data_IF_820373447106
#
_entry.id   IF_820373447106
#
_cell.length_a   1.000
_cell.length_b   1.000
_cell.length_c   1.000
_cell.angle_alpha   90.00
_cell.angle_beta   90.00
_cell.angle_gamma   90.00
#
_symmetry.space_group_name_H-M   'P 1'
#
loop_
_entity.id
_entity.type
_entity.pdbx_description
1 polymer ?
#
# COMPACT_ATOMS: atom_id res chain seq x y z
N UNK A 1 23.06 25.96 39.02
CA UNK A 1 21.38 25.97 38.61
C UNK A 1 21.49 25.85 36.67
N UNK A 2 23.03 26.19 36.47
CA UNK A 2 23.08 26.65 34.79
C UNK A 2 23.55 25.43 33.66
N UNK A 3 23.60 23.90 34.84
CA UNK A 3 24.26 23.30 34.03
C UNK A 3 23.20 22.17 33.81
N UNK A 4 21.40 22.13 34.13
CA UNK A 4 20.75 21.44 34.15
C UNK A 4 19.53 21.89 32.98
N UNK A 5 19.57 23.34 32.80
CA UNK A 5 19.60 24.12 31.76
C UNK A 5 19.68 23.66 30.46
N UNK A 6 20.86 23.82 30.32
CA UNK A 6 21.77 23.69 29.03
C UNK A 6 21.24 22.25 28.90
N UNK A 7 21.40 20.93 29.80
CA UNK A 7 20.77 20.03 29.30
C UNK A 7 19.29 19.38 28.77
N UNK A 8 18.12 20.05 29.28
CA UNK A 8 17.28 20.65 29.02
C UNK A 8 17.05 21.09 27.47
N UNK A 9 17.52 22.43 26.84
CA UNK A 9 17.57 22.98 25.85
C UNK A 9 18.16 21.52 24.85
N UNK A 10 18.96 21.32 25.10
CA UNK A 10 19.90 20.26 24.19
C UNK A 10 19.05 19.08 23.61
N UNK A 11 18.40 18.68 24.88
CA UNK A 11 17.48 17.49 24.71
C UNK A 11 16.25 18.07 23.74
N UNK A 12 15.82 19.08 23.79
CA UNK A 12 14.61 19.74 23.35
C UNK A 12 15.05 20.40 21.67
N UNK A 13 16.37 20.19 21.53
CA UNK A 13 16.43 20.59 20.23
C UNK A 13 17.29 19.68 19.43
N UNK A 14 17.05 18.68 19.92
CA UNK A 14 17.11 17.26 19.12
C UNK A 14 16.76 16.65 18.12
N UNK A 15 15.62 16.95 18.15
CA UNK A 15 14.41 17.05 17.09
C UNK A 15 14.52 17.60 16.02
N UNK A 16 14.10 19.15 16.36
CA UNK A 16 14.16 20.09 14.95
C UNK A 16 15.45 20.00 14.54
N UNK A 17 16.81 20.12 15.27
CA UNK A 17 17.59 19.65 14.88
C UNK A 17 18.31 18.69 13.72
N UNK A 18 17.39 17.92 14.05
CA UNK A 18 17.87 15.96 13.26
C UNK A 18 16.78 16.82 11.91
N UNK A 19 15.96 17.52 11.61
CA UNK A 19 15.17 17.37 10.56
C UNK A 19 15.88 18.36 9.49
N UNK A 20 16.52 19.52 10.55
CA UNK A 20 17.38 20.35 9.34
C UNK A 20 18.49 19.32 8.73
N UNK A 21 19.35 18.77 9.60
CA UNK A 21 20.21 17.95 9.27
C UNK A 21 20.26 16.57 8.11
N UNK A 22 18.66 16.05 8.32
CA UNK A 22 18.00 15.30 7.53
C UNK A 22 17.91 15.71 6.18
N UNK A 23 17.40 16.88 6.42
CA UNK A 23 17.00 17.90 5.44
C UNK A 23 18.17 18.19 4.39
N UNK A 24 19.49 18.55 5.23
CA UNK A 24 20.59 19.07 3.93
C UNK A 24 20.85 17.91 3.26
N UNK A 25 21.29 16.86 4.46
CA UNK A 25 21.74 15.68 4.00
C UNK A 25 20.68 15.31 2.17
N UNK A 26 19.71 15.08 2.69
CA UNK A 26 18.64 14.75 1.80
C UNK A 26 19.36 15.73 0.30
N UNK A 27 18.95 17.03 0.45
CA UNK A 27 19.34 17.75 -0.45
C UNK A 27 20.85 17.94 -0.76
N UNK A 28 22.05 17.19 -0.40
CA UNK A 28 23.00 16.76 -0.38
C UNK A 28 23.09 15.47 -1.38
N UNK A 29 22.43 14.44 -1.14
CA UNK A 29 22.63 13.45 -1.78
C UNK A 29 21.61 13.44 -3.17
N UNK A 30 20.41 14.57 -3.13
CA UNK A 30 19.71 14.47 -4.66
C UNK A 30 20.46 15.06 -6.02
N UNK A 31 21.82 16.15 -4.95
CA UNK A 31 23.13 16.90 -6.28
C UNK A 31 23.63 15.76 -6.79
N UNK A 32 23.91 15.19 -5.74
CA UNK A 32 25.49 13.90 -5.66
C UNK A 32 25.08 12.48 -6.44
N UNK A 33 23.69 12.38 -5.97
CA UNK A 33 23.45 10.78 -6.58
C UNK A 33 22.58 10.57 -7.96
N UNK A 34 22.53 9.99 -8.60
CA UNK A 34 21.81 10.17 -10.45
C UNK A 34 20.63 9.25 -10.07
N UNK A 35 19.41 9.58 -10.56
CA UNK A 35 18.48 8.61 -10.39
C UNK A 35 18.82 7.25 -10.66
N UNK A 36 18.31 6.54 -9.71
CA UNK A 36 18.08 4.79 -10.45
C UNK A 36 16.79 4.49 -11.39
N UNK A 37 16.69 4.23 -12.42
CA UNK A 37 15.88 3.62 -13.23
C UNK A 37 15.93 2.71 -13.13
N UNK A 38 14.81 2.03 -12.69
CA UNK A 38 14.39 0.00 -12.68
C UNK A 38 13.92 -0.04 -14.30
N UNK A 39 15.16 -0.87 -14.59
CA UNK A 39 15.09 -1.80 -16.18
C UNK A 39 13.50 -2.11 -16.40
N UNK A 40 12.51 -2.15 -17.44
CA UNK A 40 11.59 -2.94 -17.85
C UNK A 40 11.46 -3.82 -19.09
N UNK A 41 11.13 -4.73 -19.17
CA UNK A 41 10.68 -5.74 -20.38
C UNK A 41 9.51 -4.73 -21.05
N UNK A 42 9.63 -4.35 -22.38
CA UNK A 42 8.36 -4.04 -23.45
C UNK A 42 7.47 -5.46 -24.17
N UNK A 43 6.16 -5.43 -23.44
CA UNK A 43 5.62 -6.96 -23.92
C UNK A 43 4.92 -5.79 -25.53
N UNK A 44 6.10 -6.72 -26.62
CA UNK A 44 5.23 -5.98 -27.94
C UNK A 44 3.90 -6.92 -28.42
N UNK A 45 4.35 -8.11 -28.19
CA UNK A 45 2.81 -9.20 -28.19
C UNK A 45 1.55 -9.67 -27.13
N UNK A 46 2.17 -8.02 -26.19
CA UNK A 46 0.91 -8.35 -25.02
C UNK A 46 1.32 -9.49 -24.13
N UNK A 47 0.93 -9.60 -23.01
CA UNK A 47 1.59 -10.01 -21.67
C UNK A 47 1.42 -11.64 -21.57
N UNK A 48 2.58 -12.49 -21.68
CA UNK A 48 2.55 -13.77 -21.91
C UNK A 48 2.00 -14.58 -20.72
N UNK A 49 1.08 -16.07 -21.15
CA UNK A 49 0.45 -16.79 -19.90
C UNK A 49 1.20 -16.91 -18.64
N UNK A 50 2.95 -16.88 -18.67
CA UNK A 50 3.63 -17.04 -17.19
C UNK A 50 3.77 -16.10 -16.81
N UNK A 51 2.97 -14.89 -17.21
CA UNK A 51 3.19 -14.01 -16.29
C UNK A 51 1.85 -12.97 -15.72
N UNK A 52 1.14 -13.94 -16.03
CA UNK A 52 -0.54 -13.72 -15.40
C UNK A 52 -0.92 -12.80 -14.62
N UNK A 53 -1.55 -11.89 -14.13
CA UNK A 53 -1.47 -11.01 -13.13
C UNK A 53 -3.09 -10.68 -13.36
N UNK A 54 -3.19 -10.33 -11.76
CA UNK A 54 -4.80 -10.19 -10.99
C UNK A 54 -3.99 -8.51 -10.57
N UNK A 55 -5.81 -7.54 -10.78
CA UNK A 55 -5.45 -6.47 -10.72
C UNK A 55 -6.29 -6.64 -9.41
N UNK A 56 -5.99 -6.42 -8.03
CA UNK A 56 -6.96 -6.48 -6.85
C UNK A 56 -7.54 -4.58 -5.92
N UNK A 57 -8.52 -4.79 -5.82
CA UNK A 57 -9.40 -3.89 -5.31
C UNK A 57 -9.62 -4.29 -3.96
N UNK A 58 -8.75 -4.01 -2.85
CA UNK A 58 -9.56 -4.33 -1.52
C UNK A 58 -10.36 -3.09 -1.12
N UNK A 59 -11.41 -3.64 -0.77
CA UNK A 59 -12.43 -2.54 -0.53
C UNK A 59 -13.27 -2.82 0.54
N UNK A 60 -13.97 -2.05 1.30
CA UNK A 60 -15.38 -2.01 2.65
C UNK A 60 -16.43 -1.85 1.04
N UNK A 61 -17.41 -2.91 1.04
CA UNK A 61 -18.78 -2.65 0.53
C UNK A 61 -19.84 -2.35 1.59
N UNK A 62 -20.45 -1.03 1.34
CA UNK A 62 -21.09 -0.74 2.66
C UNK A 62 -22.43 -0.12 2.11
N UNK A 63 -22.83 -0.28 0.70
CA UNK A 63 -23.91 -0.14 -0.17
C UNK A 63 -24.11 -0.45 -1.20
N UNK A 64 -25.42 -0.92 -1.62
CA UNK A 64 -25.58 -0.86 -2.84
C UNK A 64 -24.92 -0.09 -4.55
N UNK A 65 -24.95 1.41 -3.94
CA UNK A 65 -24.57 2.46 -4.71
C UNK A 65 -22.64 2.20 -4.61
N UNK A 66 -22.20 1.93 -3.70
CA UNK A 66 -20.63 2.04 -3.71
C UNK A 66 -20.10 0.36 -4.59
N UNK A 67 -21.07 -0.58 -4.57
CA UNK A 67 -20.81 -1.75 -5.36
C UNK A 67 -21.17 -1.83 -6.99
N UNK A 68 -22.11 -0.19 -7.03
CA UNK A 68 -22.27 0.24 -9.15
C UNK A 68 -20.82 0.78 -9.27
N UNK A 69 -20.46 1.71 -8.14
CA UNK A 69 -19.31 2.31 -8.32
C UNK A 69 -18.27 1.77 -8.58
N UNK A 70 -17.99 0.64 -7.61
CA UNK A 70 -16.63 -0.06 -7.60
C UNK A 70 -16.51 -1.17 -9.13
N UNK A 71 -17.51 -1.48 -9.47
CA UNK A 71 -17.78 -2.28 -10.90
C UNK A 71 -17.18 -1.57 -11.79
N UNK A 72 -18.05 -0.16 -12.29
CA UNK A 72 -17.63 0.67 -12.68
C UNK A 72 -15.95 1.26 -13.04
N UNK A 73 -15.71 1.15 -11.68
CA UNK A 73 -14.10 1.70 -12.04
C UNK A 73 -13.60 0.58 -12.33
N UNK A 74 -13.68 -0.54 -12.27
CA UNK A 74 -13.25 -1.91 -12.52
C UNK A 74 -13.14 -1.90 -13.86
N UNK A 75 -14.13 -1.39 -14.35
CA UNK A 75 -14.35 -1.65 -16.10
C UNK A 75 -13.47 0.01 -16.36
N UNK A 76 -13.28 0.36 -16.05
CA UNK A 76 -12.46 1.53 -16.48
C UNK A 76 -10.85 1.36 -16.44
N UNK A 77 -10.78 0.78 -15.34
CA UNK A 77 -8.89 0.23 -15.16
C UNK A 77 -8.99 -0.71 -16.04
N UNK A 78 -9.85 -1.83 -16.69
CA UNK A 78 -9.74 -2.87 -17.87
C UNK A 78 -9.99 -1.59 -19.17
N UNK A 79 -10.55 -1.21 -19.41
CA UNK A 79 -10.33 -0.50 -21.04
C UNK A 79 -9.58 0.33 -20.89
N UNK A 80 -8.84 0.98 -19.92
CA UNK A 80 -7.29 1.39 -19.59
C UNK A 80 -6.29 0.25 -19.73
N UNK A 81 -6.71 -0.65 -19.74
CA UNK A 81 -5.38 -1.65 -19.42
C UNK A 81 -5.96 -3.26 -20.16
N UNK A 82 -6.21 -3.18 -21.10
CA UNK A 82 -6.77 -4.25 -21.75
C UNK A 82 -5.61 -5.08 -22.57
N UNK A 83 -5.21 -6.44 -21.59
CA UNK A 83 -4.52 -6.94 -21.89
C UNK A 83 -4.87 -8.34 -22.20
N UNK A 84 -4.47 -9.91 -22.70
CA UNK A 84 -3.87 -10.90 -22.21
C UNK A 84 -3.67 -10.90 -20.97
N UNK A 85 -4.32 -12.17 -20.47
CA UNK A 85 -3.68 -12.65 -19.28
C UNK A 85 -3.52 -11.63 -18.02
N UNK A 86 -4.52 -10.83 -18.26
CA UNK A 86 -4.82 -9.74 -17.07
C UNK A 86 -6.01 -9.96 -16.38
N UNK A 87 -6.26 -9.95 -15.14
CA UNK A 87 -7.58 -10.36 -14.46
C UNK A 87 -7.58 -9.14 -13.19
N UNK A 88 -9.27 -8.90 -13.12
CA UNK A 88 -9.26 -7.67 -12.34
C UNK A 88 -10.38 -8.17 -11.16
N UNK A 89 -10.04 -7.91 -10.29
CA UNK A 89 -10.89 -8.10 -9.13
C UNK A 89 -11.23 -7.42 -8.14
N UNK A 90 -12.36 -7.16 -7.43
CA UNK A 90 -12.68 -6.90 -6.34
C UNK A 90 -12.77 -7.48 -5.08
N UNK A 91 -12.24 -7.45 -4.30
CA UNK A 91 -11.98 -8.05 -3.11
C UNK A 91 -12.91 -7.62 -1.73
N UNK A 92 -13.27 -7.81 -1.64
CA UNK A 92 -15.09 -7.24 -0.51
C UNK A 92 -15.07 -7.87 0.97
N UNK A 93 -14.85 -6.28 1.58
CA UNK A 93 -15.22 -7.05 3.58
C UNK A 93 -16.32 -6.05 3.62
N UNK A 94 -17.37 -6.25 3.87
CA UNK A 94 -18.34 -5.90 4.82
C UNK A 94 -17.92 -4.44 5.55
N UNK A 95 -18.73 -3.85 5.61
CA UNK A 95 -18.36 -2.70 7.27
C UNK A 95 -18.32 -3.53 8.26
N UNK A 96 -17.23 -2.50 9.41
CA UNK A 96 -17.39 -2.79 10.82
C UNK A 96 -18.36 -3.01 11.48
N UNK A 97 -19.13 -4.13 12.47
CA UNK A 97 -20.36 -4.00 13.04
C UNK A 97 -20.56 -4.82 14.30
N UNK A 98 -21.60 -4.12 15.14
CA UNK A 98 -21.65 -5.23 16.30
C UNK A 98 -22.20 -6.97 16.51
N UNK A 99 -22.72 -6.84 15.15
CA UNK A 99 -23.33 -8.30 14.37
C UNK A 99 -22.24 -9.07 13.60
N UNK A 100 -22.68 -10.13 13.24
CA UNK A 100 -21.97 -11.07 12.70
C UNK A 100 -22.52 -10.24 10.88
N UNK A 101 -23.99 -10.25 11.07
CA UNK A 101 -24.74 -10.44 9.73
C UNK A 101 -25.60 -8.95 9.97
N UNK A 102 -25.70 -8.20 8.70
CA UNK A 102 -26.12 -6.87 8.73
C UNK A 102 -27.49 -7.49 7.58
N UNK A 103 -28.57 -6.86 7.77
CA UNK A 103 -29.89 -6.87 7.10
C UNK A 103 -29.48 -6.66 5.28
N UNK A 104 -28.70 -5.52 5.37
CA UNK A 104 -28.12 -5.23 4.12
C UNK A 104 -27.33 -6.08 3.15
N UNK A 105 -26.77 -7.01 3.98
CA UNK A 105 -25.17 -7.46 3.42
C UNK A 105 -25.65 -8.59 2.12
N UNK A 106 -26.64 -9.39 2.57
CA UNK A 106 -27.26 -10.03 1.42
C UNK A 106 -27.57 -9.58 -0.45
N UNK A 107 -28.45 -8.16 0.24
CA UNK A 107 -28.63 -7.19 -1.32
C UNK A 107 -27.45 -6.84 -1.46
N UNK A 108 -26.56 -6.56 -1.39
CA UNK A 108 -24.95 -6.06 -1.48
C UNK A 108 -24.33 -7.03 -2.42
N UNK A 109 -24.21 -8.36 -2.10
CA UNK A 109 -23.39 -9.51 -2.30
C UNK A 109 -24.57 -9.76 -3.78
N UNK A 110 -25.73 -9.63 -4.15
CA UNK A 110 -26.85 -10.11 -4.88
C UNK A 110 -25.98 -8.58 -5.93
N UNK A 111 -26.19 -7.94 -5.59
CA UNK A 111 -26.10 -6.67 -6.24
C UNK A 111 -24.38 -6.96 -6.98
N UNK A 112 -23.39 -7.04 -6.27
CA UNK A 112 -22.04 -7.22 -7.07
C UNK A 112 -22.24 -8.65 -8.02
N UNK A 113 -22.62 -9.41 -7.44
CA UNK A 113 -22.70 -11.01 -8.40
C UNK A 113 -23.40 -10.56 -9.45
N UNK A 114 -24.21 -10.02 -9.32
CA UNK A 114 -25.09 -9.60 -10.67
C UNK A 114 -24.45 -8.54 -11.90
N UNK A 115 -23.27 -7.72 -10.95
CA UNK A 115 -22.77 -6.73 -12.08
C UNK A 115 -21.93 -7.36 -12.74
N UNK A 116 -20.95 -8.24 -11.78
CA UNK A 116 -19.71 -8.59 -12.28
C UNK A 116 -19.92 -9.42 -13.46
N UNK A 117 -21.08 -10.26 -13.38
CA UNK A 117 -21.59 -11.17 -14.32
C UNK A 117 -22.11 -10.21 -15.77
N UNK A 118 -22.25 -9.21 -15.55
CA UNK A 118 -23.16 -8.43 -16.76
C UNK A 118 -21.75 -7.49 -17.16
N UNK A 119 -20.74 -7.18 -16.35
CA UNK A 119 -19.57 -7.02 -16.66
C UNK A 119 -18.90 -8.06 -17.69
N UNK A 120 -18.35 -9.74 -16.95
CA UNK A 120 -18.26 -10.31 -17.56
C UNK A 120 -18.61 -10.42 -19.14
N UNK A 121 -20.33 -10.55 -19.41
CA UNK A 121 -20.83 -10.80 -20.61
C UNK A 121 -20.73 -9.74 -21.33
N UNK A 122 -20.53 -8.56 -21.07
CA UNK A 122 -20.36 -7.43 -22.16
C UNK A 122 -18.50 -7.53 -22.56
N UNK A 123 -17.71 -7.97 -22.05
CA UNK A 123 -16.11 -7.77 -22.28
C UNK A 123 -15.63 -9.14 -22.62
N UNK A 124 -16.31 -10.27 -21.81
CA UNK A 124 -15.38 -11.59 -22.25
C UNK A 124 -15.82 -12.34 -23.41
N UNK A 125 -15.08 -13.36 -23.95
CA UNK A 125 -15.44 -14.45 -25.36
C UNK A 125 -16.07 -15.44 -24.28
N UNK A 126 -17.26 -16.49 -25.01
CA UNK A 126 -17.61 -16.92 -24.44
C UNK A 126 -16.65 -18.25 -23.51
N UNK A 127 -16.85 -17.94 -22.38
CA UNK A 127 -16.05 -19.01 -21.61
C UNK A 127 -14.59 -18.62 -20.97
N UNK A 128 -14.51 -17.26 -20.81
CA UNK A 128 -13.50 -16.21 -20.08
C UNK A 128 -14.41 -15.51 -19.36
N UNK A 129 -13.48 -15.28 -18.28
CA UNK A 129 -13.54 -14.84 -17.22
C UNK A 129 -12.48 -13.88 -16.67
N UNK A 130 -12.95 -12.28 -16.89
CA UNK A 130 -11.94 -11.21 -16.66
C UNK A 130 -12.26 -11.00 -15.30
N UNK A 131 -13.61 -10.47 -15.15
CA UNK A 131 -13.88 -10.15 -13.59
C UNK A 131 -13.85 -10.67 -12.96
N UNK A 132 -13.38 -10.74 -11.82
CA UNK A 132 -14.34 -11.75 -10.15
C UNK A 132 -14.45 -10.64 -9.15
N UNK A 133 -15.28 -11.04 -8.19
CA UNK A 133 -15.54 -10.85 -6.97
C UNK A 133 -15.49 -11.75 -6.22
N UNK A 134 -14.69 -11.39 -5.09
CA UNK A 134 -14.79 -12.10 -3.75
C UNK A 134 -14.77 -11.76 -2.64
N UNK A 135 -15.50 -11.90 -1.68
CA UNK A 135 -16.35 -11.29 -0.29
C UNK A 135 -15.73 -12.14 0.81
N UNK A 136 -15.20 -11.85 2.15
CA UNK A 136 -15.27 -12.59 3.16
C UNK A 136 -16.35 -11.54 4.41
N UNK A 137 -16.27 -13.20 4.71
CA UNK A 137 -17.88 -12.99 6.20
C UNK A 137 -16.74 -11.95 7.45
N UNK A 138 -17.63 -11.47 8.34
CA UNK A 138 -17.31 -10.63 9.01
C UNK A 138 -16.36 -11.90 10.35
N UNK A 139 -15.37 -11.72 10.85
CA UNK A 139 -15.07 -12.50 12.47
C UNK A 139 -14.68 -11.41 13.49
N UNK A 140 -15.41 -12.32 14.14
CA UNK A 140 -15.16 -11.15 15.78
C UNK A 140 -13.72 -11.14 16.38
N UNK A 141 -13.53 -9.90 16.36
CA UNK A 141 -12.13 -9.14 16.79
C UNK A 141 -12.04 -9.15 18.56
N UNK A 142 -11.93 -10.09 19.40
CA UNK A 142 -11.61 -10.21 20.81
C UNK A 142 -10.82 -8.96 21.44
N UNK A 143 -10.08 -7.82 20.50
CA UNK A 143 -9.45 -6.77 21.00
C UNK A 143 -10.19 -5.85 20.61
N UNK A 144 -10.79 -5.75 19.47
CA UNK A 144 -11.58 -4.34 19.39
C UNK A 144 -13.17 -4.46 19.55
N UNK A 145 -13.98 -6.00 20.07
CA UNK A 145 -14.59 -5.90 20.37
C UNK A 145 -16.19 -5.92 19.42
N UNK A 146 -15.25 -5.74 18.12
CA UNK A 146 -16.59 -5.87 16.88
C UNK A 146 -15.96 -6.84 16.05
N UNK A 147 -17.28 -7.45 15.15
CA UNK A 147 -17.37 -8.20 14.10
C UNK A 147 -16.97 -7.12 13.00
N UNK A 148 -15.95 -7.84 12.29
CA UNK A 148 -15.04 -7.21 10.85
C UNK A 148 -14.12 -8.60 10.19
N UNK A 149 -13.98 -7.57 9.13
CA UNK A 149 -12.83 -8.52 8.11
C UNK A 149 -11.46 -8.38 8.73
N UNK A 150 -11.16 -10.10 9.20
CA UNK A 150 -10.01 -10.30 9.90
C UNK A 150 -9.10 -9.52 9.37
N UNK A 151 -7.67 -8.95 9.80
CA UNK A 151 -7.11 -8.11 9.72
C UNK A 151 -7.03 -6.97 8.68
N UNK A 152 -8.42 -6.64 7.96
CA UNK A 152 -8.52 -5.69 7.28
C UNK A 152 -7.97 -5.84 5.80
N UNK A 153 -7.39 -4.71 5.65
CA UNK A 153 -6.37 -4.59 4.08
C UNK A 153 -5.55 -6.42 3.99
N UNK A 154 -4.53 -6.17 5.04
CA UNK A 154 -3.37 -6.83 4.91
C UNK A 154 -4.20 -8.68 4.82
N UNK A 155 -5.25 -8.98 5.95
CA UNK A 155 -5.41 -10.15 6.10
C UNK A 155 -6.38 -10.50 4.72
N UNK A 156 -6.75 -9.73 4.30
CA UNK A 156 -7.52 -9.75 2.85
C UNK A 156 -6.98 -10.47 1.59
N UNK A 157 -5.60 -9.48 1.61
CA UNK A 157 -4.45 -10.09 0.85
C UNK A 157 -3.90 -11.19 1.00
N UNK A 158 -3.76 -11.41 2.36
CA UNK A 158 -3.30 -12.54 2.36
C UNK A 158 -3.86 -13.83 2.35
N UNK A 159 -5.08 -13.98 2.74
CA UNK A 159 -6.07 -14.50 2.79
C UNK A 159 -6.72 -15.16 0.66
N UNK A 160 -6.07 -14.20 0.08
CA UNK A 160 -6.41 -14.15 -1.15
C UNK A 160 -4.98 -15.19 -1.93
N UNK A 161 -4.19 -14.03 -1.15
CA UNK A 161 -3.13 -15.06 -1.97
C UNK A 161 -2.70 -16.44 -1.59
N UNK A 162 -3.69 -16.85 -0.70
CA UNK A 162 -3.42 -18.42 -0.35
C UNK A 162 -4.72 -19.07 -0.80
N UNK A 163 -5.91 -18.70 -1.25
CA UNK A 163 -6.71 -18.64 -1.90
C UNK A 163 -6.48 -19.32 -3.53
N UNK A 164 -5.77 -18.50 -4.05
CA UNK A 164 -5.37 -18.37 -5.50
C UNK A 164 -4.08 -19.78 -5.58
N UNK A 165 -3.70 -19.82 -4.06
CA UNK A 165 -2.49 -21.37 -4.26
C UNK A 165 -3.49 -22.52 -4.14
N UNK A 166 -5.13 -22.34 -3.44
CA UNK A 166 -5.37 -23.62 -3.00
C UNK A 166 -5.58 -23.66 -1.94
N UNK A 167 -5.34 -23.14 -1.15
CA UNK A 167 -5.58 -23.28 0.52
C UNK A 167 -7.31 -22.92 0.49
N UNK A 168 -8.13 -23.80 1.22
CA UNK A 168 -9.43 -23.70 1.83
C UNK A 168 -9.88 -22.96 2.53
N UNK A 169 -8.85 -22.90 3.47
CA UNK A 169 -9.00 -22.31 5.10
C UNK A 169 -8.89 -20.96 5.05
N UNK A 170 -9.73 -20.49 4.79
CA UNK A 170 -10.35 -18.68 3.92
C UNK A 170 -11.59 -18.19 4.81
N UNK A 171 -11.46 -17.03 4.91
CA UNK A 171 -12.79 -16.16 5.21
C UNK A 171 -13.41 -15.88 4.02
N UNK A 172 -12.96 -16.10 2.86
CA UNK A 172 -13.73 -15.79 1.95
C UNK A 172 -14.83 -17.08 1.05
N UNK A 173 -16.53 -16.63 1.80
CA UNK A 173 -17.68 -17.12 1.33
C UNK A 173 -18.16 -17.31 0.45
N UNK A 174 -18.29 -15.67 -0.60
CA UNK A 174 -18.31 -15.44 -1.69
C UNK A 174 -17.45 -15.28 -3.10
N UNK A 175 -17.51 -15.97 -4.10
CA UNK A 175 -16.82 -16.18 -4.99
C UNK A 175 -17.32 -16.32 -6.51
N UNK A 176 -17.26 -15.21 -6.71
CA UNK A 176 -17.93 -15.02 -8.57
C UNK A 176 -16.85 -15.74 -9.42
N UNK A 177 -17.01 -16.40 -10.22
CA UNK A 177 -16.32 -17.32 -11.32
C UNK A 177 -15.65 -18.35 -11.05
N UNK A 178 -14.68 -18.91 -12.05
CA UNK A 178 -13.89 -19.81 -12.01
C UNK A 178 -12.13 -19.41 -11.16
N UNK A 179 -12.36 -19.56 -10.11
CA UNK A 179 -10.98 -19.61 -9.28
C UNK A 179 -10.06 -20.17 -9.80
N UNK A 180 -9.93 -21.04 -10.15
CA UNK A 180 -9.11 -22.04 -11.34
C UNK A 180 -8.03 -20.71 -11.76
N UNK A 181 -8.94 -20.26 -12.85
CA UNK A 181 -8.27 -19.21 -13.79
C UNK A 181 -7.18 -18.16 -12.77
N UNK A 182 -7.37 -18.22 -11.76
CA UNK A 182 -7.07 -17.17 -10.84
C UNK A 182 -5.36 -18.05 -9.82
N UNK A 183 -5.50 -19.18 -10.03
CA UNK A 183 -4.58 -20.08 -9.46
C UNK A 183 -2.81 -20.16 -10.27
N UNK A 184 -3.34 -19.51 -11.62
CA UNK A 184 -1.54 -19.92 -12.51
C UNK A 184 -1.47 -18.28 -11.89
N UNK A 185 -1.95 -16.91 -11.71
CA UNK A 185 -1.46 -15.74 -11.43
C UNK A 185 -0.06 -15.52 -10.85
N UNK A 186 0.78 -15.13 -11.65
CA UNK A 186 2.56 -14.92 -10.89
C UNK A 186 2.10 -13.64 -10.10
N UNK A 187 1.27 -12.43 -10.36
CA UNK A 187 1.45 -11.25 -9.74
C UNK A 187 0.36 -10.49 -9.20
N UNK A 188 0.18 -9.70 -8.62
CA UNK A 188 -1.19 -9.13 -8.05
C UNK A 188 -0.22 -7.83 -8.11
N UNK A 189 -1.31 -6.77 -8.90
CA UNK A 189 -1.22 -5.81 -8.52
C UNK A 189 -2.52 -5.09 -7.58
N UNK A 190 -1.91 -4.53 -6.55
CA UNK A 190 -2.99 -3.97 -5.47
C UNK A 190 -3.33 -2.32 -5.44
N UNK A 191 -4.43 -1.52 -5.36
CA UNK A 191 -4.92 -0.74 -5.51
C UNK A 191 -5.78 -0.49 -4.37
N UNK A 192 -5.60 0.97 -3.61
CA UNK A 192 -6.63 1.24 -2.86
C UNK A 192 -8.37 1.93 -3.52
N UNK A 193 -9.57 1.75 -3.10
CA UNK A 193 -9.92 2.34 -3.25
C UNK A 193 -10.54 3.18 -4.13
N UNK A 194 -9.77 4.16 -3.56
CA UNK A 194 -9.19 5.35 -3.92
C UNK A 194 -8.22 5.49 -5.58
N UNK A 195 -7.38 4.84 -5.96
CA UNK A 195 -6.43 4.83 -6.10
C UNK A 195 -6.88 4.30 -7.61
N UNK A 196 -6.95 5.01 -8.80
CA UNK A 196 -6.52 4.80 -10.31
C UNK A 196 -5.54 4.51 -11.29
N UNK A 197 -6.19 3.36 -12.02
CA UNK A 197 -4.97 2.76 -12.59
C UNK A 197 -5.19 3.53 -14.42
N UNK A 198 -4.03 4.26 -14.40
CA UNK A 198 -3.77 4.94 -15.70
C UNK A 198 -3.54 3.98 -16.92
N UNK A 199 -3.81 4.62 -18.27
CA UNK A 199 -3.52 3.35 -19.41
C UNK A 199 -1.87 3.15 -19.29
N UNK A 200 -2.35 1.44 -19.77
CA UNK A 200 -0.98 1.22 -19.64
C UNK A 200 0.34 0.70 -18.71
N UNK A 201 0.08 1.34 -17.48
CA UNK A 201 0.32 0.78 -16.44
C UNK A 201 0.45 -0.47 -15.84
N UNK A 202 -0.27 -1.44 -15.80
CA UNK A 202 -0.34 -2.60 -15.33
C UNK A 202 0.85 -3.18 -16.20
N UNK A 203 0.86 -3.60 -17.66
CA UNK A 203 1.61 -3.88 -18.46
C UNK A 203 3.15 -3.18 -18.15
N UNK A 204 3.34 -2.04 -18.10
CA UNK A 204 4.85 -0.93 -17.47
C UNK A 204 5.03 -1.85 -16.14
N UNK A 205 3.96 -1.74 -15.45
CA UNK A 205 4.42 -2.68 -13.75
C UNK A 205 5.11 -4.45 -13.76
N UNK A 206 4.51 -4.93 -14.59
CA UNK A 206 4.72 -6.41 -15.10
C UNK A 206 6.03 -6.75 -15.72
N UNK A 207 6.05 -5.25 -17.02
CA UNK A 207 7.72 -5.52 -17.42
C UNK A 207 8.53 -5.26 -16.17
N UNK A 208 8.35 -4.02 -15.60
CA UNK A 208 9.56 -3.99 -14.30
C UNK A 208 9.49 -5.51 -13.69
N UNK A 209 8.69 -5.91 -13.31
CA UNK A 209 8.80 -7.30 -12.30
C UNK A 209 9.48 -8.43 -13.37
N UNK A 210 9.27 -8.09 -14.57
CA UNK A 210 10.01 -9.61 -15.23
C UNK A 210 11.20 -10.00 -15.70
N UNK A 211 11.28 -8.44 -15.69
CA UNK A 211 12.90 -7.75 -15.97
C UNK A 211 14.19 -8.85 -15.35
N UNK A 212 14.79 -9.84 -15.86
CA UNK A 212 16.02 -10.50 -15.02
C UNK A 212 16.64 -10.03 -14.27
N UNK A 213 17.24 -8.84 -14.07
CA UNK A 213 17.62 -8.11 -13.07
C UNK A 213 16.99 -7.93 -11.81
N UNK A 214 15.26 -7.79 -12.02
CA UNK A 214 14.96 -7.49 -10.62
C UNK A 214 13.97 -8.58 -9.86
N UNK A 215 14.29 -10.00 -10.45
CA UNK A 215 13.24 -10.56 -10.06
C UNK A 215 14.23 -11.19 -8.91
N UNK A 216 13.05 -11.81 -7.97
CA UNK A 216 13.63 -11.47 -6.40
C UNK A 216 14.45 -12.90 -6.04
N UNK A 217 15.38 -12.93 -5.58
CA UNK A 217 16.00 -13.99 -5.40
C UNK A 217 16.41 -14.08 -4.03
N UNK A 218 15.73 -15.26 -3.27
CA UNK A 218 15.43 -15.38 -1.96
C UNK A 218 16.28 -16.10 -1.07
N UNK A 219 16.74 -15.78 -0.52
CA UNK A 219 17.66 -16.59 0.94
C UNK A 219 16.45 -17.20 1.70
N UNK A 220 16.73 -18.45 2.21
CA UNK A 220 15.22 -19.30 2.96
C UNK A 220 15.50 -18.95 4.36
N UNK A 221 17.30 -19.37 4.32
CA UNK A 221 17.61 -19.07 5.73
C UNK A 221 17.42 -17.98 6.51
N UNK A 222 17.55 -16.90 5.99
CA UNK A 222 17.55 -15.68 6.48
C UNK A 222 16.07 -15.20 5.90
N UNK A 223 15.28 -15.60 5.44
CA UNK A 223 14.06 -15.03 5.29
C UNK A 223 13.83 -13.87 4.94
N UNK A 224 14.78 -13.70 3.82
CA UNK A 224 15.14 -11.95 2.94
C UNK A 224 15.38 -12.46 1.66
N UNK A 225 14.58 -11.04 0.69
CA UNK A 225 15.16 -10.98 -0.69
C UNK A 225 16.89 -10.52 -0.66
N UNK A 226 17.26 -11.23 -1.35
CA UNK A 226 19.01 -10.91 -0.94
C UNK A 226 19.48 -10.05 -2.65
N UNK A 227 18.44 -10.58 -3.86
CA UNK A 227 18.56 -9.76 -4.83
C UNK A 227 17.28 -9.64 -5.22
N UNK A 228 17.03 -8.73 -6.70
CA UNK A 228 16.00 -8.41 -7.07
C UNK A 228 14.73 -7.84 -6.49
N UNK A 229 13.74 -8.14 -6.16
CA UNK A 229 12.88 -7.00 -5.75
C UNK A 229 11.24 -8.23 -5.75
N UNK A 230 10.62 -8.34 -4.46
CA UNK A 230 9.46 -9.21 -4.60
C UNK A 230 8.26 -8.35 -4.65
N UNK A 231 8.57 -7.04 -4.41
CA UNK A 231 7.37 -5.74 -4.71
C UNK A 231 8.02 -4.53 -5.47
N UNK A 232 6.90 -4.15 -6.04
CA UNK A 232 7.31 -2.77 -6.50
C UNK A 232 6.38 -1.99 -6.45
N UNK A 233 6.94 -0.66 -6.29
CA UNK A 233 5.83 0.69 -5.91
C UNK A 233 5.94 1.33 -7.34
N UNK A 234 4.67 1.92 -7.45
CA UNK A 234 4.78 3.06 -8.82
C UNK A 234 4.70 4.41 -7.96
N UNK A 235 5.35 5.26 -8.63
CA UNK A 235 5.15 6.78 -8.36
C UNK A 235 3.73 6.79 -7.87
N UNK A 236 3.05 7.55 -6.80
CA UNK A 236 1.61 8.27 -6.39
C UNK A 236 1.70 9.59 -6.47
N UNK A 237 0.48 10.20 -7.19
CA UNK A 237 0.26 11.37 -8.36
C UNK A 237 -1.34 11.62 -7.40
N UNK A 238 -1.68 12.99 -7.31
CA UNK A 238 -2.91 13.61 -6.39
C UNK A 238 -3.69 13.65 -7.86
N UNK A 239 -4.68 13.25 -8.03
CA UNK A 239 -5.92 13.39 -9.06
C UNK A 239 -6.25 14.79 -8.79
N UNK A 240 -6.09 15.32 -10.18
CA UNK A 240 -6.48 16.62 -10.17
C UNK A 240 -7.58 17.48 -9.88
N UNK A 241 -8.98 16.12 -10.00
CA UNK A 241 -9.69 16.46 -9.72
C UNK A 241 -10.29 16.78 -8.10
N UNK A 242 -9.64 15.95 -7.70
CA UNK A 242 -9.52 15.78 -6.11
C UNK A 242 -8.85 16.83 -5.24
N UNK A 243 -7.65 17.27 -5.91
CA UNK A 243 -6.95 18.30 -5.65
C UNK A 243 -7.75 20.02 -5.60
N UNK A 244 -8.69 19.90 -6.72
CA UNK A 244 -9.61 21.11 -6.76
C UNK A 244 -10.74 21.47 -5.75
N UNK A 245 -11.11 20.37 -5.32
CA UNK A 245 -12.38 20.01 -4.60
C UNK A 245 -12.64 20.66 -3.36
N UNK A 246 -12.04 21.37 -3.07
CA UNK A 246 -12.36 22.33 -1.65
C UNK A 246 -10.95 23.17 -1.25
N UNK A 247 -11.16 24.25 -1.10
CA UNK A 247 -10.53 25.60 -0.81
C UNK A 247 -9.03 24.93 0.18
N UNK A 248 -9.63 23.93 0.95
CA UNK A 248 -8.39 22.73 1.88
C UNK A 248 -7.77 21.89 0.90
N UNK A 249 -8.09 21.19 -0.33
CA UNK A 249 -7.44 20.34 -0.57
C UNK A 249 -6.75 21.39 -2.00
N UNK A 250 -6.81 22.47 -2.18
CA UNK A 250 -6.41 23.16 -3.36
C UNK A 250 -4.77 23.81 -2.66
N UNK A 251 -4.93 23.99 -1.36
CA UNK A 251 -3.80 24.77 -0.73
C UNK A 251 -2.74 23.33 -0.30
N UNK A 252 -3.56 22.34 0.37
CA UNK A 252 -2.97 21.36 0.98
C UNK A 252 -2.42 19.74 -0.22
N UNK A 253 -2.72 19.80 -1.46
CA UNK A 253 -2.68 18.54 -2.14
C UNK A 253 -1.33 18.48 -2.48
N UNK A 254 -0.89 19.47 -2.63
CA UNK A 254 0.36 19.95 -3.92
C UNK A 254 1.87 20.00 -2.83
N UNK A 255 1.90 19.62 -1.79
CA UNK A 255 3.01 19.34 -0.89
C UNK A 255 3.44 18.48 0.37
N UNK A 256 1.88 17.92 0.82
CA UNK A 256 1.67 17.04 1.30
C UNK A 256 2.37 15.82 0.67
N UNK A 257 3.45 15.36 0.31
CA UNK A 257 4.10 14.26 0.16
C UNK A 257 3.80 13.43 0.80
N UNK A 258 3.70 12.24 0.66
CA UNK A 258 3.68 10.91 1.71
C UNK A 258 4.65 10.34 1.79
N UNK A 259 5.94 11.23 0.90
CA UNK A 259 6.99 10.99 1.38
C UNK A 259 8.27 12.11 1.04
N UNK A 260 8.68 12.91 2.20
CA UNK A 260 9.88 14.29 1.58
C UNK A 260 11.15 13.64 0.70
N UNK A 261 11.30 12.19 0.38
CA UNK A 261 12.13 11.92 -0.05
C UNK A 261 11.96 11.75 -1.48
N UNK A 262 10.64 11.39 -1.86
CA UNK A 262 10.75 11.10 -3.27
C UNK A 262 10.25 12.48 -4.03
N UNK A 263 10.84 13.22 -4.97
CA UNK A 263 10.74 13.95 -5.79
C UNK A 263 9.92 12.94 -7.38
N UNK A 264 9.65 14.10 -8.43
CA UNK A 264 8.95 13.54 -9.77
C UNK A 264 10.12 12.70 -10.55
N UNK A 265 10.77 12.82 -9.96
CA UNK A 265 12.37 11.56 -10.33
C UNK A 265 13.19 10.62 -9.48
N UNK A 266 13.50 11.54 -8.50
CA UNK A 266 14.37 10.80 -7.76
C UNK A 266 13.81 10.46 -6.46
N UNK A 267 14.24 9.32 -5.65
CA UNK A 267 13.87 8.56 -4.75
C UNK A 267 15.27 8.30 -4.12
N UNK A 268 15.72 9.16 -2.90
CA UNK A 268 17.14 8.83 -2.33
C UNK A 268 17.15 7.39 -1.38
N UNK A 269 16.14 6.72 -1.15
CA UNK A 269 16.07 5.31 -0.74
C UNK A 269 16.51 4.65 -1.56
N UNK A 270 15.85 4.35 -3.28
CA UNK A 270 16.05 3.75 -4.70
C UNK A 270 17.10 4.14 -4.88
N UNK A 271 17.72 5.51 -4.85
CA UNK A 271 18.76 5.36 -5.59
C UNK A 271 20.14 5.20 -4.83
N UNK A 272 19.98 5.41 -3.97
CA UNK A 272 21.56 5.70 -3.00
C UNK A 272 21.60 3.92 -2.35
N UNK A 273 20.71 3.38 -1.87
CA UNK A 273 20.46 1.84 -1.17
C UNK A 273 19.63 1.13 -2.09
N UNK A 274 18.94 0.98 -3.52
CA UNK A 274 18.18 0.18 -4.12
C UNK A 274 17.38 -0.37 -3.53
N UNK A 275 16.27 0.70 -2.79
CA UNK A 275 15.34 0.04 -2.03
C UNK A 275 14.51 1.13 -1.46
N UNK A 276 13.40 1.25 -2.36
CA UNK A 276 12.59 1.87 -2.05
C UNK A 276 11.45 1.50 -1.03
N UNK A 277 10.36 2.21 -0.46
CA UNK A 277 9.05 2.42 0.16
C UNK A 277 8.25 2.04 0.20
N UNK A 278 7.39 0.76 0.27
CA UNK A 278 5.97 1.09 -0.27
C UNK A 278 4.86 1.28 0.76
N UNK A 279 4.14 1.64 -0.08
CA UNK A 279 2.65 2.52 0.77
C UNK A 279 1.05 1.91 -0.02
N UNK A 280 1.50 0.50 0.47
CA UNK A 280 0.13 -0.58 0.37
C UNK A 280 -0.37 -0.38 -1.35
N UNK A 281 0.21 -0.43 -2.34
CA UNK A 281 -0.14 -0.06 -3.78
C UNK A 281 1.15 -0.02 -4.55
N UNK A 282 0.51 -0.76 -5.55
CA UNK A 282 1.96 -1.97 -6.40
C UNK A 282 1.60 -3.20 -7.10
N UNK A 283 2.73 -3.70 -7.42
CA UNK A 283 2.82 -5.17 -8.10
C UNK A 283 3.45 -5.81 -7.24
N UNK A 284 3.08 -7.23 -6.76
CA UNK A 284 3.75 -8.30 -6.26
C UNK A 284 4.04 -9.71 -6.76
N UNK A 285 5.55 -9.98 -6.32
CA UNK A 285 5.05 -11.41 -6.36
C UNK A 285 4.58 -12.35 -5.44
N UNK A 286 3.45 -13.18 -6.04
CA UNK A 286 2.83 -13.56 -5.19
C UNK A 286 3.46 -14.93 -3.79
N UNK A 287 4.06 -15.98 -4.86
CA UNK A 287 4.73 -16.76 -3.80
C UNK A 287 5.86 -16.03 -3.15
N UNK A 288 6.60 -15.05 -3.42
CA UNK A 288 7.90 -14.41 -2.89
C UNK A 288 6.86 -13.54 -1.64
N UNK A 289 6.22 -12.94 -1.86
CA UNK A 289 5.32 -12.50 -0.95
C UNK A 289 4.58 -13.66 0.32
N UNK A 290 4.00 -14.40 -0.23
CA UNK A 290 3.58 -15.24 0.79
C UNK A 290 4.85 -16.13 1.42
N UNK A 291 6.19 -16.42 1.09
CA UNK A 291 7.13 -16.60 1.86
C UNK A 291 7.62 -15.77 2.93
N UNK A 292 8.07 -14.63 2.49
CA UNK A 292 8.47 -13.80 3.14
C UNK A 292 7.82 -13.12 4.62
N UNK A 293 6.18 -13.08 4.30
CA UNK A 293 5.92 -12.41 5.16
C UNK A 293 4.59 -13.59 6.15
N UNK A 294 4.87 -14.72 5.64
CA UNK A 294 4.19 -16.05 6.25
C UNK A 294 4.48 -16.21 7.82
N UNK A 295 3.93 -15.59 9.06
CA UNK A 295 3.97 -15.51 10.18
C UNK A 295 4.74 -14.67 10.72
N UNK A 296 5.00 -13.81 10.26
CA UNK A 296 6.12 -11.91 10.38
C UNK A 296 5.37 -11.52 11.02
N UNK A 297 4.33 -11.05 10.89
CA UNK A 297 2.98 -10.26 11.04
C UNK A 297 1.95 -10.49 11.72
N UNK A 298 2.22 -10.55 13.64
CA UNK A 298 1.07 -10.78 14.33
C UNK A 298 0.07 -10.48 14.25
N UNK A 299 -1.15 -11.64 14.41
CA UNK A 299 -2.44 -10.70 14.47
C UNK A 299 -2.80 -9.54 15.42
N UNK A 300 -3.28 -8.73 15.59
CA UNK A 300 -3.78 -7.67 15.79
C UNK A 300 -2.61 -6.89 16.41
N UNK A 301 -0.93 -6.58 15.73
CA UNK A 301 -0.12 -6.36 15.94
C UNK A 301 0.11 -4.97 15.57
N UNK A 302 -0.27 -4.78 14.04
CA UNK A 302 -0.02 -3.36 13.61
C UNK A 302 -1.59 -2.99 12.58
N UNK A 303 -1.80 -1.63 12.66
CA UNK A 303 -3.04 -0.93 11.93
C UNK A 303 -2.19 -0.52 10.22
N UNK A 304 -0.98 -0.38 10.18
CA UNK A 304 0.07 0.08 9.05
C UNK A 304 0.84 -0.97 8.55
N UNK A 305 0.77 -1.54 7.87
CA UNK A 305 1.60 -3.04 7.60
C UNK A 305 2.26 -2.50 6.43
N UNK A 306 2.26 -1.70 5.25
CA UNK A 306 3.06 -1.59 4.18
C UNK A 306 4.39 -1.18 4.04
N UNK A 307 4.60 -0.43 5.11
CA UNK A 307 6.40 -0.23 5.30
C UNK A 307 7.10 -1.77 5.57
N UNK A 308 6.20 -2.78 6.75
CA UNK A 308 6.87 -3.74 6.80
C UNK A 308 6.55 -4.44 5.89
N UNK A 309 5.68 -5.24 5.35
CA UNK A 309 5.97 -6.10 4.14
C UNK A 309 6.56 -5.39 3.03
N UNK A 310 6.81 -4.28 2.53
CA UNK A 310 7.51 -3.55 2.11
C UNK A 310 9.47 -3.76 2.54
N UNK A 311 9.63 -3.94 3.72
CA UNK A 311 10.67 -3.99 4.53
C UNK A 311 11.45 -6.04 4.07
N UNK A 312 10.31 -6.68 4.44
CA UNK A 312 10.19 -7.99 4.22
C UNK A 312 10.50 -8.57 3.01
N UNK A 313 9.86 -8.18 1.70
CA UNK A 313 9.61 -8.45 0.37
C UNK A 313 10.60 -7.71 -0.47
N UNK A 314 11.28 -6.50 0.38
CA UNK A 314 12.69 -5.87 -0.19
C UNK A 314 11.70 -4.98 -1.57
N UNK A 315 11.36 -3.73 -1.55
CA UNK A 315 10.42 -2.61 -2.44
C UNK A 315 11.35 -2.08 -2.99
N UNK A 316 11.18 -2.08 -4.84
CA UNK A 316 11.62 -1.12 -5.58
C UNK A 316 10.65 0.09 -5.82
N UNK A 317 11.33 1.27 -5.73
CA UNK A 317 10.29 2.62 -6.51
C UNK A 317 10.71 2.21 -7.73
N UNK A 318 9.16 2.56 -8.48
CA UNK A 318 9.73 2.80 -10.09
C UNK A 318 8.82 3.99 -10.29
N UNK A 319 10.01 5.08 -10.38
CA UNK A 319 9.38 6.67 -10.37
C UNK A 319 8.60 7.01 -12.10
N UNK A 320 9.12 6.13 -12.99
CA UNK A 320 8.59 6.58 -14.19
C UNK A 320 7.42 5.87 -14.46
N UNK A 321 6.51 4.71 -13.37
CA UNK A 321 5.34 4.51 -13.81
C UNK A 321 4.50 5.25 -12.91
N UNK A 322 3.67 5.70 -12.86
CA UNK A 322 2.32 6.48 -12.12
C UNK A 322 1.39 6.10 -11.54
N UNK A 323 0.30 5.89 -10.68
CA UNK A 323 -0.79 5.83 -10.11
C UNK A 323 -1.65 6.93 -9.55
N UNK A 324 -2.57 7.15 -9.81
CA UNK A 324 -3.50 8.85 -9.54
C UNK A 324 -4.54 8.16 -8.07
N UNK A 325 -3.78 8.75 -7.21
CA UNK A 325 -5.04 8.78 -5.59
C UNK A 325 -5.93 9.94 -5.40
N UNK A 326 -6.42 9.60 -4.63
CA UNK A 326 -7.54 10.51 -4.39
C UNK A 326 -6.84 11.57 -3.27
N UNK A 327 -6.89 12.09 -2.77
CA UNK A 327 -6.90 13.40 -1.70
C UNK A 327 -8.07 13.70 -0.59
N UNK A 328 -7.92 13.54 0.92
CA UNK A 328 -9.31 14.45 1.40
C UNK A 328 -9.87 15.78 1.01
N UNK A 329 -10.77 15.65 1.03
CA UNK A 329 -11.59 16.88 0.81
C UNK A 329 -11.53 18.07 2.08
N UNK A 330 -11.57 17.33 3.42
CA UNK A 330 -11.83 18.48 4.18
C UNK A 330 -10.75 18.02 5.06
N UNK A 331 -10.64 18.90 6.05
CA UNK A 331 -9.42 18.91 7.23
C UNK A 331 -9.80 17.31 8.30
N UNK A 332 -10.74 17.48 8.45
CA UNK A 332 -11.42 16.80 9.70
C UNK A 332 -10.89 14.92 9.12
N UNK A 333 -10.87 14.71 7.57
CA UNK A 333 -10.83 13.52 7.11
C UNK A 333 -9.18 13.37 6.84
N UNK A 334 -8.71 14.29 6.59
CA UNK A 334 -7.10 14.32 6.56
C UNK A 334 -6.35 14.25 7.89
N UNK A 335 -6.96 15.10 9.07
CA UNK A 335 -6.45 14.20 10.28
C UNK A 335 -6.57 12.93 10.65
N UNK A 336 -7.68 12.46 10.29
CA UNK A 336 -8.16 11.27 10.64
C UNK A 336 -7.07 10.43 9.93
N UNK A 337 -6.99 10.43 8.79
CA UNK A 337 -6.10 9.79 8.07
C UNK A 337 -4.71 9.85 8.81
N UNK A 338 -3.92 10.86 9.14
CA UNK A 338 -3.05 11.44 9.41
C UNK A 338 -2.66 10.14 10.96
N UNK A 339 -3.67 10.48 11.95
CA UNK A 339 -3.68 9.94 13.44
C UNK A 339 -3.69 8.13 12.70
N UNK A 340 -4.34 7.95 11.96
CA UNK A 340 -4.57 6.25 11.76
C UNK A 340 -2.54 5.86 11.18
N UNK A 341 -1.88 6.69 10.92
CA UNK A 341 -0.74 6.66 10.43
C UNK A 341 0.50 6.31 11.14
N UNK A 342 0.22 7.44 12.09
CA UNK A 342 0.45 8.04 13.00
C UNK A 342 0.99 7.19 14.21
N UNK A 343 -0.08 6.47 14.43
CA UNK A 343 -1.08 5.37 15.28
C UNK A 343 0.14 3.91 14.77
N UNK A 344 -0.36 3.95 13.28
CA UNK A 344 0.68 2.83 13.06
C UNK A 344 1.71 2.30 12.88
N UNK A 345 2.68 3.78 12.46
CA UNK A 345 4.34 4.14 12.78
C UNK A 345 5.10 3.64 14.44
N UNK A 346 4.18 3.96 15.19
CA UNK A 346 4.41 3.77 16.76
C UNK A 346 4.37 2.26 16.88
N UNK A 347 3.34 1.75 16.45
CA UNK A 347 3.11 0.14 16.46
C UNK A 347 4.43 -0.47 15.98
N UNK A 348 5.21 0.33 15.34
CA UNK A 348 6.64 -0.71 14.76
C UNK A 348 7.39 -0.63 15.14
N UNK A 349 7.70 -0.10 16.99
CA UNK A 349 8.76 0.18 17.43
C UNK A 349 9.12 -1.69 17.92
N UNK A 350 8.38 -2.50 18.22
CA UNK A 350 9.16 -3.67 18.71
C UNK A 350 10.36 -4.44 17.44
N UNK A 351 9.90 -4.12 16.01
CA UNK A 351 10.51 -4.18 15.08
C UNK A 351 12.29 -3.57 15.09
N UNK A 352 12.51 -2.54 15.64
CA UNK A 352 13.25 -1.99 15.92
C UNK A 352 14.57 -2.71 16.44
N UNK A 353 14.21 -3.25 17.69
CA UNK A 353 14.24 -3.67 18.63
C UNK A 353 14.71 -5.26 18.40
N UNK A 354 13.71 -6.02 18.09
CA UNK A 354 13.87 -7.49 17.13
C UNK A 354 14.94 -7.94 16.40
N UNK A 355 15.54 -9.27 16.64
CA UNK A 355 16.38 -10.11 15.53
C UNK A 355 15.11 -10.52 14.49
N UNK A 356 14.52 -9.47 13.59
CA UNK A 356 13.88 -9.75 12.66
C UNK A 356 14.76 -10.00 10.86
N UNK A 357 14.22 -10.45 10.08
CA UNK A 357 15.10 -10.40 8.90
C UNK A 357 14.54 -9.32 8.16
N UNK A 358 14.05 -8.31 8.28
CA UNK A 358 14.41 -6.81 7.80
C UNK A 358 15.78 -6.32 8.40
N UNK A 359 16.16 -5.41 7.38
CA UNK A 359 17.24 -4.53 7.08
C UNK A 359 17.70 -3.83 7.98
N UNK A 360 18.98 -3.52 8.28
CA UNK A 360 19.04 -1.79 9.05
C UNK A 360 18.39 -0.63 8.45
N UNK A 361 18.33 -0.92 6.73
CA UNK A 361 17.62 0.54 6.12
C UNK A 361 16.39 0.50 6.33
N UNK A 362 15.61 -0.95 6.64
CA UNK A 362 14.20 -0.77 7.13
C UNK A 362 13.99 -0.39 8.35
N UNK A 363 14.95 -0.73 9.17
CA UNK A 363 15.09 -0.47 10.81
C UNK A 363 14.86 1.48 11.12
N UNK A 364 15.76 1.73 10.16
CA UNK A 364 15.95 3.67 10.00
C UNK A 364 15.14 4.26 9.59
N UNK A 365 13.97 3.38 8.43
CA UNK A 365 12.97 4.00 7.99
C UNK A 365 11.60 3.91 9.15
N UNK A 366 11.50 3.36 10.01
CA UNK A 366 10.58 3.12 11.71
C UNK A 366 11.24 4.48 11.91
N UNK A 367 12.81 4.25 12.50
CA UNK A 367 13.05 5.41 13.24
C UNK A 367 12.61 6.81 12.77
N UNK A 368 12.81 6.96 11.72
CA UNK A 368 12.36 8.00 10.70
C UNK A 368 11.07 8.40 10.26
N UNK A 369 10.03 7.61 10.57
CA UNK A 369 8.67 7.51 10.45
C UNK A 369 8.22 8.62 11.98
N UNK A 370 9.21 7.88 13.29
CA UNK A 370 8.70 8.26 14.27
C UNK A 370 8.97 9.58 14.93
N UNK A 371 10.56 9.75 14.03
CA UNK A 371 11.27 10.98 14.68
C UNK A 371 10.11 12.28 13.93
N UNK A 372 9.77 11.75 12.55
CA UNK A 372 9.16 12.43 12.01
C UNK A 372 7.12 13.35 12.34
N UNK A 373 7.01 12.27 13.26
CA UNK A 373 5.92 11.90 14.35
C UNK A 373 5.83 12.92 15.15
N UNK A 374 7.26 12.79 15.67
CA UNK A 374 7.56 14.05 16.93
C UNK A 374 7.65 15.56 16.69
N UNK A 375 8.22 15.82 15.30
CA UNK A 375 8.98 17.36 15.50
C UNK A 375 7.71 18.63 15.31
N UNK A 376 6.71 18.16 15.04
CA UNK A 376 5.19 19.04 15.69
C UNK A 376 5.37 19.66 16.96
N UNK A 377 5.07 18.35 18.16
CA UNK A 377 4.96 18.06 19.45
C UNK A 377 6.49 19.28 19.66
N UNK A 378 7.86 18.45 19.21
CA UNK A 378 8.99 18.99 19.51
C UNK A 378 8.69 20.73 19.34
N UNK A 379 8.35 21.27 18.25
CA UNK A 379 8.34 22.80 17.86
C UNK A 379 7.58 23.23 18.86
N UNK A 380 6.38 23.11 19.40
CA UNK A 380 5.24 23.48 20.44
C UNK A 380 5.99 23.37 21.63
N UNK A 381 7.05 22.46 22.08
CA UNK A 381 7.31 22.27 23.45
C UNK A 381 8.53 23.40 22.91
N UNK A 382 9.13 23.35 22.26
CA UNK A 382 10.04 24.71 22.23
C UNK A 382 9.81 26.13 22.22
N UNK A 383 8.69 26.00 21.91
CA UNK A 383 8.36 27.34 21.65
C UNK A 383 7.87 27.98 22.84
N UNK A 384 7.08 26.69 23.63
CA UNK A 384 6.37 27.11 25.30
C UNK A 384 7.32 27.27 26.13
N UNK A 385 8.53 26.75 26.23
CA UNK A 385 9.88 26.76 26.83
C UNK A 385 10.36 28.28 26.86
N UNK A 386 10.79 28.75 25.33
CA UNK A 386 11.54 29.80 25.24
C UNK A 386 10.11 31.08 25.57
N UNK A 387 9.44 30.96 25.30
CA UNK A 387 8.08 31.85 26.03
C UNK A 387 8.01 32.26 27.46
N UNK A 388 8.21 31.21 28.08
CA UNK A 388 8.26 31.02 29.14
C UNK A 388 9.80 31.60 30.22
N UNK A 389 10.89 31.50 29.40
CA UNK A 389 12.14 31.83 29.65
C UNK A 389 12.11 33.51 29.43
N UNK A 390 11.38 33.72 28.26
CA UNK A 390 11.34 35.20 28.58
C UNK A 390 9.94 36.15 29.09
N UNK A 391 9.62 35.39 29.63
CA UNK A 391 8.87 36.10 30.53
C UNK A 391 9.19 36.19 32.44
#
# INVERSE_FOLDING_TARGET
MSRGLGDVYKRQLLIPTSEIIISILNWSLNNLTKPDFIPKLQFTNGIAKENSTVVVIPTLIGSKKRAQELVKDMEVYYLANKEKNLYFAILGDFKDSKSEKEENDEEIIKEMLKRVKELNNKHSKAGEEIFFFLNRYRQYNEKEKIWMGWERKRGKLEEFNKLIRGEKNTSYNTISGDINILKKVKYVITLDADTKLPRDVAKSLIGAMEHPLNRPIINNVKKSVIHGYGLMQPRISIGVEDANKTLFSKIFSGQVGLDTYTTAVSDIYQDVFKEGIFTGKGIYHVDTFNTMLNGEIKENSVLSHDLLEGSYVRTALVTDIELVDGYPAYYNSSCKRLHRWVRGDWQLIPWIFKRTAINRLSKWKIIDNLRRSLLEPAIIRLILFLSLIHI
#
